data_IF_366806996547
#
_entry.id   IF_366806996547
#
_cell.length_a   1.000
_cell.length_b   1.000
_cell.length_c   1.000
_cell.angle_alpha   90.00
_cell.angle_beta   90.00
_cell.angle_gamma   90.00
#
_symmetry.space_group_name_H-M   'P 1'
#
loop_
_entity.id
_entity.type
_entity.pdbx_description
1 polymer ?
#
# COMPACT_ATOMS: atom_id res chain seq x y z
N UNK A 1 -12.75 -8.72 -11.29
CA UNK A 1 -14.29 -8.62 -10.89
C UNK A 1 -15.38 -8.25 -12.59
N UNK A 2 -16.14 -8.73 -12.96
CA UNK A 2 -16.84 -8.57 -14.01
C UNK A 2 -18.31 -7.17 -14.09
N UNK A 3 -18.62 -6.63 -12.87
CA UNK A 3 -18.86 -5.36 -12.76
C UNK A 3 -18.97 -4.84 -11.16
N UNK A 4 -18.89 -3.56 -11.62
CA UNK A 4 -19.06 -3.22 -9.74
C UNK A 4 -20.26 -1.65 -9.62
N UNK A 5 -21.28 -2.14 -8.55
CA UNK A 5 -21.90 -1.24 -8.38
C UNK A 5 -21.80 -0.73 -6.59
N UNK A 6 -20.89 -0.01 -6.75
CA UNK A 6 -20.47 0.53 -4.98
C UNK A 6 -22.23 1.51 -4.48
N UNK A 7 -21.96 0.91 -3.23
CA UNK A 7 -23.09 1.29 -2.67
C UNK A 7 -22.97 2.59 -1.53
N UNK A 8 -22.90 2.51 -0.47
CA UNK A 8 -22.53 3.79 0.60
C UNK A 8 -21.37 3.40 1.36
N UNK A 9 -20.51 4.76 1.07
CA UNK A 9 -19.25 4.76 1.93
C UNK A 9 -18.90 6.65 1.09
N UNK A 10 -17.12 6.52 1.81
CA UNK A 10 -16.51 7.66 1.33
C UNK A 10 -15.98 7.12 0.19
N UNK A 11 -15.34 8.03 -0.82
CA UNK A 11 -14.27 7.83 -2.00
C UNK A 11 -13.17 8.43 -1.73
N UNK A 12 -12.50 9.41 -0.31
CA UNK A 12 -11.49 10.28 -0.22
C UNK A 12 -11.25 10.96 0.88
N UNK A 13 -10.49 10.84 1.86
CA UNK A 13 -10.24 11.02 3.16
C UNK A 13 -10.44 12.43 3.55
N UNK A 14 -9.48 13.61 2.81
CA UNK A 14 -9.69 14.76 2.80
C UNK A 14 -11.41 15.65 2.37
N UNK A 15 -11.95 15.01 1.29
CA UNK A 15 -13.40 15.88 0.96
C UNK A 15 -14.20 15.36 1.92
N UNK A 16 -14.33 14.15 2.37
CA UNK A 16 -15.30 13.32 2.98
C UNK A 16 -15.26 14.20 4.39
N UNK A 17 -14.22 14.15 5.36
CA UNK A 17 -14.03 14.75 6.41
C UNK A 17 -14.33 16.08 6.94
N UNK A 18 -13.83 17.02 5.74
CA UNK A 18 -14.49 18.43 5.62
C UNK A 18 -15.63 18.32 5.35
N UNK A 19 -16.68 17.65 4.40
CA UNK A 19 -17.93 17.74 3.97
C UNK A 19 -18.91 16.95 5.16
N UNK A 20 -18.65 15.95 6.09
CA UNK A 20 -19.84 15.39 6.50
C UNK A 20 -19.11 15.40 8.07
N UNK A 21 -17.58 15.60 8.65
CA UNK A 21 -17.20 15.84 9.97
C UNK A 21 -17.22 17.86 9.91
N UNK A 22 -17.02 18.71 8.86
CA UNK A 22 -16.91 19.97 9.53
C UNK A 22 -15.60 19.77 10.15
N UNK A 23 -14.76 19.11 9.49
CA UNK A 23 -13.27 19.00 10.45
C UNK A 23 -12.18 20.40 9.33
N UNK A 24 -11.91 21.18 10.13
CA UNK A 24 -10.43 22.09 9.19
C UNK A 24 -9.09 20.85 9.74
N UNK A 25 -8.90 20.06 8.57
CA UNK A 25 -7.95 18.95 8.32
C UNK A 25 -6.41 19.87 8.15
N UNK A 26 -5.34 19.40 9.31
CA UNK A 26 -3.95 19.76 9.22
C UNK A 26 -3.03 18.90 9.29
N UNK A 27 -2.92 17.93 7.99
CA UNK A 27 -2.09 16.80 8.17
C UNK A 27 -0.90 17.08 7.59
N UNK A 28 0.46 16.41 8.58
CA UNK A 28 1.85 16.55 7.47
C UNK A 28 1.76 15.94 6.90
N UNK A 29 2.53 16.14 5.69
CA UNK A 29 2.87 15.59 4.34
C UNK A 29 2.94 14.57 3.76
N UNK A 30 3.50 13.75 5.00
CA UNK A 30 3.63 12.22 4.84
C UNK A 30 2.32 11.45 4.92
N UNK A 31 1.15 12.33 5.70
CA UNK A 31 -0.11 11.64 5.80
C UNK A 31 -0.79 12.09 4.46
N UNK A 32 -0.55 12.96 3.76
CA UNK A 32 -0.99 13.26 2.39
C UNK A 32 -1.05 12.34 1.40
N UNK A 33 0.06 11.75 1.88
CA UNK A 33 1.06 10.53 1.01
C UNK A 33 0.24 9.46 1.16
N UNK A 34 -0.08 9.28 2.11
CA UNK A 34 -0.39 7.93 3.11
C UNK A 34 -1.75 7.91 3.03
N UNK A 35 -2.73 8.52 2.19
CA UNK A 35 -4.27 8.98 2.00
C UNK A 35 -4.35 8.10 0.47
N UNK A 36 -3.40 8.18 -0.23
CA UNK A 36 -3.30 7.74 -1.90
C UNK A 36 -3.12 5.71 -1.64
N UNK A 37 -3.24 5.13 -0.47
CA UNK A 37 -3.07 3.70 0.41
C UNK A 37 -4.60 3.12 0.50
N UNK A 38 -5.90 4.37 0.44
CA UNK A 38 -7.47 4.40 0.63
C UNK A 38 -8.03 4.87 0.09
N UNK A 39 -7.89 6.53 -0.56
CA UNK A 39 -8.67 7.02 -1.48
C UNK A 39 -9.17 6.63 -3.00
N UNK A 40 -10.23 6.72 -3.23
CA UNK A 40 -10.17 5.58 -4.49
C UNK A 40 -10.62 6.52 -5.71
N UNK A 41 -10.38 8.01 -5.25
CA UNK A 41 -10.47 8.75 -6.25
C UNK A 41 -9.25 9.14 -6.96
N UNK A 42 -8.40 8.94 -6.02
CA UNK A 42 -6.95 9.07 -6.79
C UNK A 42 -6.61 7.86 -7.74
N UNK A 43 -7.25 6.29 -7.80
CA UNK A 43 -7.37 5.69 -8.79
C UNK A 43 -8.24 5.37 -9.77
N UNK A 44 -8.93 6.66 -10.18
CA UNK A 44 -10.37 7.02 -11.11
C UNK A 44 -10.03 5.64 -12.12
N UNK A 45 -8.71 6.27 -12.73
CA UNK A 45 -8.47 5.45 -13.98
C UNK A 45 -8.58 4.14 -14.43
N UNK A 46 -8.86 3.28 -13.19
CA UNK A 46 -8.58 1.99 -12.78
C UNK A 46 -10.31 1.48 -13.54
N UNK A 47 -10.90 1.80 -13.51
CA UNK A 47 -12.23 1.95 -13.27
C UNK A 47 -12.63 1.54 -15.02
N UNK A 48 -12.05 2.29 -15.84
CA UNK A 48 -11.53 1.67 -17.23
C UNK A 48 -11.35 0.07 -17.25
N UNK A 49 -10.68 -0.72 -16.37
CA UNK A 49 -11.13 -1.52 -16.50
C UNK A 49 -12.54 -2.91 -16.06
N UNK A 50 -13.23 -1.97 -15.36
CA UNK A 50 -14.15 -2.64 -14.23
C UNK A 50 -15.12 -1.69 -14.63
N UNK A 51 -16.20 -1.93 -15.27
CA UNK A 51 -17.60 -1.47 -15.70
C UNK A 51 -18.25 -0.95 -14.20
N UNK A 52 -18.47 -0.02 -14.39
CA UNK A 52 -19.28 0.70 -12.85
C UNK A 52 -20.59 1.36 -12.75
N UNK A 53 -21.31 0.95 -12.43
CA UNK A 53 -23.01 1.54 -12.38
C UNK A 53 -22.99 1.54 -11.36
N UNK A 54 -22.81 3.28 -10.58
CA UNK A 54 -23.03 3.91 -9.69
C UNK A 54 -24.76 4.18 -9.31
N UNK A 55 -24.66 4.09 -8.03
CA UNK A 55 -26.44 4.67 -7.51
C UNK A 55 -26.69 5.77 -6.29
N UNK A 56 -27.09 6.57 -6.54
CA UNK A 56 -27.32 7.28 -5.13
C UNK A 56 -29.20 7.95 -4.92
N UNK A 57 -29.62 7.81 -3.92
CA UNK A 57 -30.99 8.55 -3.94
C UNK A 57 -30.69 10.11 -4.27
N UNK A 58 -31.56 10.94 -5.15
CA UNK A 58 -30.90 12.27 -5.64
C UNK A 58 -30.83 13.20 -4.27
N UNK A 59 -31.44 13.11 -3.34
CA UNK A 59 -31.79 14.17 -1.94
C UNK A 59 -30.74 13.36 -1.09
N UNK A 60 -29.96 12.08 -0.72
CA UNK A 60 -28.87 11.45 -0.10
C UNK A 60 -27.86 11.97 -0.15
N UNK A 61 -27.33 13.12 0.81
CA UNK A 61 -26.24 13.43 1.39
C UNK A 61 -25.24 12.75 1.32
N UNK A 62 -25.11 11.52 1.16
CA UNK A 62 -23.90 10.06 0.78
C UNK A 62 -24.22 10.31 -0.82
N UNK A 63 -24.13 11.21 -1.77
CA UNK A 63 -24.36 11.24 -2.93
C UNK A 63 -23.20 12.29 -3.33
N UNK A 64 -22.58 12.52 -2.68
CA UNK A 64 -21.41 13.22 -2.33
C UNK A 64 -20.15 12.17 -2.99
N UNK A 65 -20.07 10.95 -2.60
CA UNK A 65 -18.76 9.59 -3.15
C UNK A 65 -19.49 10.03 -4.39
N UNK A 66 -20.49 9.73 -4.88
CA UNK A 66 -20.26 9.35 -6.80
C UNK A 66 -20.02 11.06 -7.35
N UNK A 67 -20.51 12.10 -6.51
CA UNK A 67 -19.89 13.17 -6.97
C UNK A 67 -18.83 13.41 -7.19
N UNK A 68 -17.81 13.29 -6.69
CA UNK A 68 -16.78 13.55 -6.00
C UNK A 68 -15.93 12.30 -7.39
N UNK A 69 -16.61 11.03 -7.30
CA UNK A 69 -15.68 9.96 -8.12
C UNK A 69 -15.91 10.75 -9.26
N UNK A 70 -17.07 11.29 -10.13
CA UNK A 70 -17.52 11.41 -11.34
C UNK A 70 -16.05 12.91 -11.57
N UNK A 71 -16.33 13.77 -10.72
CA UNK A 71 -15.15 14.70 -10.98
C UNK A 71 -13.98 14.40 -11.34
N UNK A 72 -13.34 12.99 -10.35
CA UNK A 72 -12.15 12.31 -10.79
C UNK A 72 -11.93 11.96 -11.70
N UNK A 73 -13.04 11.23 -12.60
CA UNK A 73 -13.39 9.87 -13.37
C UNK A 73 -13.30 11.12 -15.15
N UNK A 74 -14.10 12.14 -15.13
CA UNK A 74 -14.26 12.98 -16.08
C UNK A 74 -12.41 13.77 -16.36
N UNK A 75 -11.64 13.49 -15.45
CA UNK A 75 -10.27 13.97 -15.70
C UNK A 75 -9.31 12.90 -16.01
N UNK A 76 -9.94 11.79 -16.19
CA UNK A 76 -9.61 10.48 -17.23
C UNK A 76 -10.43 10.39 -18.29
N UNK A 77 -11.02 11.55 -18.57
CA UNK A 77 -11.86 10.78 -19.88
C UNK A 77 -12.91 9.81 -19.70
N UNK A 78 -12.99 10.03 -18.60
CA UNK A 78 -14.35 8.32 -18.17
C UNK A 78 -15.59 9.15 -17.59
N UNK A 79 -17.00 8.69 -18.09
CA UNK A 79 -17.83 9.23 -17.37
C UNK A 79 -18.62 8.03 -16.49
N UNK A 80 -18.85 8.51 -15.35
CA UNK A 80 -19.68 7.37 -14.30
C UNK A 80 -21.44 7.35 -14.52
N UNK A 81 -21.71 6.20 -15.15
CA UNK A 81 -22.92 5.83 -14.79
C UNK A 81 -23.75 6.05 -13.52
N UNK A 82 -23.84 6.68 -13.30
CA UNK A 82 -24.60 7.47 -11.97
C UNK A 82 -26.09 7.49 -12.18
N UNK A 83 -27.29 6.48 -11.52
CA UNK A 83 -28.27 6.05 -11.31
C UNK A 83 -28.87 6.85 -10.59
N UNK A 84 -29.85 8.09 -10.08
CA UNK A 84 -30.42 8.86 -9.24
C UNK A 84 -31.94 8.17 -9.34
N UNK A 85 -31.88 7.85 -7.84
CA UNK A 85 -33.27 7.67 -7.50
C UNK A 85 -33.70 9.07 -7.27
N UNK A 86 -34.64 9.55 -7.88
CA UNK A 86 -35.90 10.64 -7.82
C UNK A 86 -36.46 10.72 -6.44
N UNK A 87 -35.88 11.78 -5.69
CA UNK A 87 -36.96 12.84 -4.46
C UNK A 87 -36.26 11.45 -3.34
N UNK A 88 -35.32 10.48 -3.32
CA UNK A 88 -34.87 9.25 -2.65
C UNK A 88 -33.87 9.58 -1.72
N UNK A 89 -33.88 9.28 -0.13
CA UNK A 89 -32.95 9.38 0.71
C UNK A 89 -31.63 8.61 0.89
N UNK A 90 -31.10 8.14 2.02
CA UNK A 90 -31.00 7.09 2.18
C UNK A 90 -31.36 5.45 2.28
N UNK A 91 -31.83 5.29 0.82
CA UNK A 91 -32.27 3.81 0.28
C UNK A 91 -32.89 3.70 -1.58
N UNK A 92 -33.07 2.38 -1.77
CA UNK A 92 -32.95 2.45 -2.88
C UNK A 92 -34.15 2.94 -3.67
N UNK A 93 -34.70 3.34 -4.66
CA UNK A 93 -36.03 4.12 -5.16
C UNK A 93 -35.96 2.69 -5.94
N UNK A 94 -37.11 2.17 -5.52
CA UNK A 94 -37.62 0.66 -6.23
C UNK A 94 -37.35 0.78 -8.28
N UNK A 95 -37.20 2.07 -9.01
CA UNK A 95 -37.06 1.94 -10.35
C UNK A 95 -35.92 1.58 -10.41
N UNK A 96 -35.09 2.65 -9.73
CA UNK A 96 -33.82 2.65 -10.02
C UNK A 96 -33.26 1.36 -9.91
N UNK A 97 -33.82 0.65 -8.63
CA UNK A 97 -32.76 -0.49 -8.42
C UNK A 97 -33.26 -1.16 -9.17
N UNK A 98 -34.28 -1.75 -9.98
CA UNK A 98 -34.52 -2.47 -11.22
C UNK A 98 -33.86 -1.96 -12.22
N UNK A 99 -33.27 -0.73 -12.56
CA UNK A 99 -32.40 -0.60 -13.66
C UNK A 99 -30.73 -0.79 -13.12
N UNK A 100 -30.63 -0.85 -12.07
CA UNK A 100 -29.42 -1.43 -11.90
C UNK A 100 -29.05 -2.89 -11.71
N UNK A 101 -30.12 -3.04 -11.25
CA UNK A 101 -30.07 -5.40 -11.48
C UNK A 101 -29.84 -5.46 -12.75
N UNK A 102 -30.78 -4.25 -14.03
CA UNK A 102 -30.97 -4.79 -14.93
C UNK A 102 -29.24 -4.61 -15.97
N UNK A 103 -28.50 -3.74 -15.47
CA UNK A 103 -27.46 -3.48 -16.44
C UNK A 103 -26.37 -4.00 -15.79
N UNK A 104 -25.99 -4.25 -14.55
CA UNK A 104 -25.25 -5.20 -13.70
C UNK A 104 -25.68 -6.58 -14.06
N UNK A 105 -26.97 -7.50 -13.81
CA UNK A 105 -26.93 -8.48 -14.90
C UNK A 105 -26.62 -8.52 -15.94
N UNK A 106 -26.92 -7.36 -16.99
CA UNK A 106 -26.35 -7.91 -18.49
C UNK A 106 -24.25 -7.93 -18.47
N UNK A 107 -24.33 -6.83 -17.99
CA UNK A 107 -22.58 -7.07 -17.65
C UNK A 107 -22.01 -8.18 -16.99
N UNK A 108 -22.57 -8.59 -16.25
CA UNK A 108 -22.34 -10.16 -15.43
C UNK A 108 -22.44 -11.19 -16.26
N UNK A 109 -23.34 -11.43 -17.02
CA UNK A 109 -23.72 -12.51 -18.23
C UNK A 109 -22.57 -12.27 -19.19
N UNK A 110 -21.72 -11.64 -19.54
CA UNK A 110 -20.73 -11.47 -20.24
C UNK A 110 -19.66 -12.16 -19.91
N UNK A 111 -19.81 -11.56 -18.48
CA UNK A 111 -18.57 -12.17 -17.65
C UNK A 111 -17.29 -11.08 -17.53
N UNK A 112 -16.28 -11.77 -16.89
CA UNK A 112 -15.16 -11.11 -17.06
C UNK A 112 -13.97 -10.79 -18.12
N UNK A 113 -13.82 -10.30 -18.79
CA UNK A 113 -12.76 -10.16 -19.72
C UNK A 113 -11.29 -10.05 -19.27
N UNK A 114 -10.47 -11.67 -19.89
CA UNK A 114 -9.16 -11.56 -18.77
C UNK A 114 -8.32 -11.07 -19.67
N UNK A 115 -8.55 -10.85 -20.89
CA UNK A 115 -7.05 -10.14 -21.58
C UNK A 115 -8.04 -8.84 -22.60
N UNK A 116 -8.51 -8.34 -21.85
CA UNK A 116 -8.66 -6.91 -22.87
C UNK A 116 -7.35 -6.62 -23.60
N UNK A 117 -8.06 -6.04 -24.78
CA UNK A 117 -6.75 -5.87 -25.82
C UNK A 117 -6.46 -4.22 -25.22
N UNK A 118 -6.82 -3.46 -24.49
CA UNK A 118 -6.37 -2.21 -23.86
C UNK A 118 -6.22 -2.14 -22.32
N UNK A 119 -5.25 -1.64 -21.56
CA UNK A 119 -5.29 -1.68 -19.87
C UNK A 119 -5.07 -0.24 -19.78
N UNK A 120 -5.53 0.43 -18.61
CA UNK A 120 -5.42 1.71 -18.25
C UNK A 120 -5.18 1.45 -16.34
N UNK A 121 -4.29 1.59 -16.04
CA UNK A 121 -3.86 1.42 -14.95
C UNK A 121 -3.26 2.32 -13.91
N UNK A 122 -3.52 2.82 -13.47
CA UNK A 122 -2.73 3.70 -12.09
C UNK A 122 -2.47 3.11 -10.73
N UNK A 123 -1.63 3.16 -10.26
CA UNK A 123 -1.27 3.24 -8.72
C UNK A 123 -0.53 4.16 -7.75
N UNK A 124 -0.64 3.89 -6.71
CA UNK A 124 0.81 4.75 -5.77
C UNK A 124 1.94 3.89 -4.81
N UNK A 125 1.51 2.29 -5.04
CA UNK A 125 1.93 1.55 -4.00
C UNK A 125 1.71 0.37 -4.53
N UNK A 126 3.09 -0.80 -4.43
CA UNK A 126 3.21 -1.64 -5.01
C UNK A 126 2.27 -2.69 -4.01
N UNK A 127 1.45 -2.04 -2.91
CA UNK A 127 0.25 -3.21 -2.36
C UNK A 127 -1.03 -3.56 -3.22
N UNK A 128 -0.99 -1.99 -4.75
CA UNK A 128 -2.10 -2.34 -5.28
C UNK A 128 -1.67 -2.62 -6.76
N UNK A 129 -0.69 -3.74 -7.29
CA UNK A 129 0.37 -3.55 -8.09
C UNK A 129 -0.08 -4.28 -9.75
N UNK A 130 -1.60 -4.73 -9.23
CA UNK A 130 -1.45 -5.91 -10.74
C UNK A 130 -3.00 -5.45 -11.59
N UNK A 131 -3.04 -4.79 -12.43
CA UNK A 131 -4.31 -4.87 -13.27
C UNK A 131 -4.30 -5.99 -14.39
N UNK A 132 -5.16 -6.41 -14.33
CA UNK A 132 -5.32 -7.45 -15.57
C UNK A 132 -4.03 -8.43 -15.87
N UNK A 133 -3.54 -7.95 -16.94
CA UNK A 133 -2.35 -8.75 -17.34
C UNK A 133 -0.97 -8.33 -17.25
N UNK A 134 -1.16 -7.23 -16.62
CA UNK A 134 -0.01 -6.11 -16.01
C UNK A 134 0.33 -6.42 -14.74
N UNK A 135 1.51 -6.56 -14.28
CA UNK A 135 2.20 -6.98 -12.82
C UNK A 135 3.38 -5.59 -12.91
N UNK A 136 2.76 -4.53 -11.51
CA UNK A 136 4.08 -3.92 -11.54
C UNK A 136 5.11 -4.87 -10.77
N UNK A 137 6.47 -4.78 -10.60
CA UNK A 137 6.88 -5.16 -9.31
C UNK A 137 7.89 -4.43 -8.86
N UNK A 138 8.39 -2.89 -9.52
CA UNK A 138 9.15 -1.84 -9.02
C UNK A 138 8.35 -0.19 -9.79
N UNK A 139 8.57 0.51 -8.90
CA UNK A 139 8.23 2.17 -9.21
C UNK A 139 9.69 2.67 -8.44
N UNK A 140 9.64 3.75 -9.42
CA UNK A 140 10.94 4.96 -9.73
C UNK A 140 10.93 5.38 -7.85
N UNK A 141 9.41 5.80 -7.43
CA UNK A 141 9.43 6.22 -6.21
C UNK A 141 7.65 5.61 -5.49
N UNK A 142 7.75 5.59 -4.90
CA UNK A 142 6.30 4.86 -3.56
C UNK A 142 5.72 6.27 -3.23
N UNK A 143 4.40 6.45 -3.22
CA UNK A 143 3.52 7.68 -2.96
C UNK A 143 3.10 8.56 -4.03
N UNK A 144 4.51 8.46 -5.04
CA UNK A 144 4.06 9.54 -6.36
C UNK A 144 3.63 8.29 -7.36
N UNK A 145 2.62 8.90 -8.26
CA UNK A 145 1.59 8.53 -8.99
C UNK A 145 2.41 7.61 -10.08
N UNK A 146 2.33 6.32 -9.90
CA UNK A 146 2.66 5.55 -11.30
C UNK A 146 1.26 5.10 -12.44
N UNK A 147 1.89 5.23 -13.65
CA UNK A 147 0.58 4.49 -14.57
C UNK A 147 1.29 3.54 -15.49
N UNK A 148 0.73 2.72 -16.28
CA UNK A 148 0.66 1.89 -17.55
C UNK A 148 -0.29 2.68 -18.20
N UNK A 149 0.18 2.48 -19.32
CA UNK A 149 -1.50 2.29 -20.16
C UNK A 149 -0.82 1.28 -21.75
N UNK A 150 -1.24 0.28 -21.94
CA UNK A 150 -0.38 -0.85 -22.37
C UNK A 150 -1.93 -0.98 -23.50
N UNK A 151 -1.32 -2.13 -24.66
CA UNK A 151 -2.45 -2.37 -25.95
C UNK A 151 -1.69 -3.68 -26.77
N UNK A 152 -2.68 -4.41 -27.15
CA UNK A 152 -2.11 -5.63 -27.82
C UNK A 152 -2.30 -4.58 -29.26
N UNK A 153 -1.44 -4.54 -30.17
CA UNK A 153 -2.01 -4.28 -31.30
C UNK A 153 -1.97 -5.40 -32.43
N UNK A 154 -1.51 -6.20 -32.14
CA UNK A 154 -1.67 -7.21 -33.55
C UNK A 154 -0.90 -8.25 -32.74
N UNK A 155 -1.13 -9.91 -33.44
CA UNK A 155 -0.82 -10.83 -33.27
C UNK A 155 0.72 -11.13 -32.67
N UNK A 156 1.58 -9.90 -32.67
CA UNK A 156 2.58 -10.05 -32.55
C UNK A 156 3.67 -8.72 -31.99
N UNK A 157 2.46 -7.79 -31.99
CA UNK A 157 2.75 -6.27 -31.23
C UNK A 157 2.55 -6.07 -29.96
N UNK A 158 2.89 -5.54 -28.86
CA UNK A 158 2.44 -4.98 -28.10
C UNK A 158 3.19 -3.50 -27.41
N UNK A 159 1.96 -2.25 -27.42
CA UNK A 159 2.38 -0.74 -26.66
C UNK A 159 2.05 -0.96 -25.37
N UNK A 160 3.13 -0.56 -25.08
CA UNK A 160 3.36 -0.05 -23.40
C UNK A 160 3.83 1.48 -23.08
N UNK A 161 2.92 2.47 -22.23
CA UNK A 161 3.54 3.84 -22.09
C UNK A 161 3.59 3.55 -20.77
N UNK A 162 4.72 3.85 -19.94
CA UNK A 162 4.79 3.91 -18.55
C UNK A 162 4.79 5.81 -17.64
N UNK A 163 4.97 5.52 -16.27
CA UNK A 163 5.31 6.67 -15.54
C UNK A 163 5.69 6.03 -14.54
N UNK A 164 6.89 6.40 -13.79
CA UNK A 164 6.94 6.14 -12.30
C UNK A 164 6.87 4.52 -12.16
N UNK A 165 7.75 4.17 -13.08
CA UNK A 165 7.42 2.08 -13.24
C UNK A 165 9.24 1.97 -13.72
N UNK A 166 9.90 1.33 -12.83
CA UNK A 166 11.04 0.22 -13.01
C UNK A 166 11.22 -0.67 -13.27
N UNK A 167 10.20 -1.38 -13.26
CA UNK A 167 9.86 -2.80 -13.41
C UNK A 167 7.96 -3.13 -13.56
N UNK A 168 8.15 -3.89 -14.30
CA UNK A 168 6.49 -4.44 -15.00
C UNK A 168 6.83 -6.22 -15.18
N UNK A 169 5.88 -6.96 -15.33
CA UNK A 169 5.26 -8.50 -15.89
C UNK A 169 4.33 -8.25 -16.46
N UNK A 170 4.28 -9.00 -17.89
CA UNK A 170 3.20 -8.91 -18.59
C UNK A 170 3.25 -10.67 -18.29
N UNK A 171 2.22 -11.16 -17.54
CA UNK A 171 1.60 -12.52 -17.49
C UNK A 171 0.17 -12.90 -17.65
N UNK A 172 0.40 -14.00 -18.71
CA UNK A 172 -1.46 -14.83 -19.42
C UNK A 172 -0.91 -16.36 -18.85
N UNK A 173 -2.26 -16.19 -18.08
CA UNK A 173 -2.26 -17.67 -18.45
C UNK A 173 -2.39 -18.76 -19.23
N UNK A 174 -2.10 -20.27 -18.79
CA UNK A 174 -2.42 -21.24 -20.12
C UNK A 174 -3.90 -20.93 -20.81
N UNK A 175 -3.60 -21.24 -21.94
CA UNK A 175 -4.69 -20.70 -22.94
C UNK A 175 -5.65 -19.54 -23.18
N UNK A 176 -4.62 -18.39 -22.34
CA UNK A 176 -4.88 -16.94 -22.88
C UNK A 176 -4.57 -16.09 -23.52
N UNK A 177 -3.08 -16.45 -23.75
CA UNK A 177 -2.31 -15.41 -24.64
C UNK A 177 -2.60 -15.44 -25.92
N UNK A 178 -3.07 -14.04 -26.86
CA UNK A 178 -3.31 -14.12 -28.16
C UNK A 178 -2.33 -13.81 -29.34
N UNK A 179 -1.20 -13.78 -28.84
CA UNK A 179 -0.21 -14.02 -29.64
C UNK A 179 -0.09 -14.90 -30.61
N UNK A 180 0.14 -15.28 -31.82
CA UNK A 180 0.82 -16.14 -32.79
C UNK A 180 2.45 -16.63 -32.39
N UNK A 181 2.15 -18.07 -31.61
CA UNK A 181 3.54 -18.79 -31.20
C UNK A 181 4.65 -18.41 -31.83
N UNK A 182 4.48 -18.82 -33.66
CA UNK A 182 5.04 -19.08 -34.63
C UNK A 182 5.75 -17.50 -35.05
N UNK A 183 5.28 -16.30 -34.35
CA UNK A 183 6.00 -15.17 -34.58
C UNK A 183 6.36 -14.30 -33.33
N UNK A 184 7.71 -13.90 -33.48
CA UNK A 184 8.44 -13.23 -32.60
C UNK A 184 8.09 -12.10 -31.75
N UNK A 185 7.60 -12.00 -30.45
CA UNK A 185 6.73 -10.74 -29.99
C UNK A 185 8.01 -9.50 -29.83
N UNK A 186 6.99 -8.46 -30.58
CA UNK A 186 7.45 -7.26 -29.97
C UNK A 186 6.77 -6.16 -29.24
N UNK A 187 7.91 -5.74 -28.28
CA UNK A 187 7.18 -4.88 -27.03
C UNK A 187 7.61 -3.74 -27.36
N UNK A 188 6.67 -2.16 -27.43
CA UNK A 188 7.23 -0.92 -28.07
C UNK A 188 6.86 -0.35 -26.64
N UNK A 189 7.77 -0.32 -25.45
CA UNK A 189 7.76 0.89 -24.59
C UNK A 189 8.63 1.96 -24.25
N UNK A 190 7.96 2.98 -23.71
CA UNK A 190 8.32 3.90 -24.18
C UNK A 190 8.64 4.79 -25.14
N UNK A 191 8.34 4.48 -26.81
CA UNK A 191 9.26 4.46 -27.62
C UNK A 191 10.38 3.65 -27.92
N UNK A 192 10.94 2.84 -27.04
CA UNK A 192 11.70 1.26 -27.42
C UNK A 192 11.49 0.30 -27.71
N UNK A 193 11.75 -0.45 -28.31
CA UNK A 193 11.53 -1.74 -29.37
C UNK A 193 12.33 -2.70 -28.38
N UNK A 194 11.59 -3.78 -28.24
CA UNK A 194 12.50 -4.96 -27.46
C UNK A 194 11.56 -6.16 -28.46
N UNK A 195 12.67 -6.97 -28.48
CA UNK A 195 12.06 -8.28 -29.00
C UNK A 195 12.40 -9.27 -27.81
N UNK A 196 11.33 -10.00 -27.41
CA UNK A 196 11.20 -10.88 -26.34
C UNK A 196 10.48 -12.38 -26.47
N UNK A 197 10.76 -13.20 -25.54
CA UNK A 197 10.76 -14.66 -25.88
C UNK A 197 8.97 -14.99 -26.29
N UNK A 198 8.94 -15.87 -26.95
CA UNK A 198 7.60 -16.40 -27.57
C UNK A 198 6.96 -17.01 -26.56
N UNK A 199 5.21 -17.13 -26.33
CA UNK A 199 4.62 -17.53 -25.68
C UNK A 199 4.90 -19.02 -25.99
N UNK A 200 4.59 -19.41 -24.95
CA UNK A 200 4.57 -21.28 -24.84
C UNK A 200 3.51 -21.92 -25.53
N UNK A 201 3.76 -22.98 -26.14
CA UNK A 201 2.74 -24.16 -27.24
C UNK A 201 1.42 -23.87 -26.02
N UNK A 202 0.98 -24.04 -25.35
CA UNK A 202 0.01 -23.99 -23.93
C UNK A 202 -0.76 -22.08 -23.94
N UNK A 203 -0.29 -21.46 -24.30
CA UNK A 203 -0.82 -20.23 -25.07
C UNK A 203 -0.31 -19.38 -23.87
N UNK A 204 0.34 -19.98 -22.56
CA UNK A 204 0.91 -19.28 -21.71
C UNK A 204 1.76 -17.83 -21.74
N UNK A 205 1.47 -16.86 -21.26
CA UNK A 205 3.29 -16.28 -22.21
C UNK A 205 3.61 -15.24 -20.41
N UNK A 206 4.70 -15.29 -20.08
CA UNK A 206 5.68 -14.75 -18.73
C UNK A 206 6.59 -13.84 -19.78
N UNK A 207 6.60 -12.59 -19.21
CA UNK A 207 7.70 -11.72 -19.75
C UNK A 207 7.90 -10.23 -18.62
N UNK A 208 9.16 -10.69 -17.91
CA UNK A 208 9.66 -9.39 -16.78
C UNK A 208 10.25 -8.40 -17.50
N UNK A 209 10.10 -6.83 -18.04
CA UNK A 209 11.06 -6.02 -18.13
C UNK A 209 11.07 -5.04 -16.98
N UNK A 210 12.77 -4.59 -16.77
CA UNK A 210 12.69 -3.99 -16.34
C UNK A 210 13.32 -2.10 -16.83
N UNK A 211 13.44 -0.96 -16.25
CA UNK A 211 14.37 -0.21 -16.38
C UNK A 211 15.52 -0.28 -15.94
N UNK A 212 16.55 -0.36 -16.54
CA UNK A 212 18.42 0.20 -16.15
C UNK A 212 19.13 1.26 -16.92
N UNK A 213 19.91 1.77 -16.45
CA UNK A 213 20.85 3.01 -17.02
C UNK A 213 19.75 3.57 -18.12
N UNK A 214 18.11 4.23 -17.87
CA UNK A 214 17.79 4.85 -18.66
C UNK A 214 17.51 3.93 -20.18
N UNK A 215 17.07 2.52 -19.97
CA UNK A 215 16.95 2.01 -21.04
C UNK A 215 15.67 0.60 -20.60
N UNK A 216 15.47 0.43 -21.20
CA UNK A 216 14.09 -1.31 -21.11
C UNK A 216 15.02 -2.45 -21.31
N UNK A 217 14.93 -3.27 -20.56
CA UNK A 217 15.42 -4.74 -21.65
C UNK A 217 14.54 -5.60 -20.47
N UNK A 218 15.03 -7.19 -20.95
CA UNK A 218 14.23 -8.24 -20.40
C UNK A 218 14.86 -8.79 -19.59
N UNK A 219 14.28 -9.06 -18.11
CA UNK A 219 15.03 -9.42 -16.95
C UNK A 219 15.90 -10.97 -17.30
N UNK A 220 17.34 -10.27 -16.99
CA UNK A 220 18.43 -11.22 -16.80
C UNK A 220 18.06 -12.31 -16.44
N UNK A 221 18.62 -13.72 -16.61
CA UNK A 221 18.40 -14.83 -15.69
C UNK A 221 19.19 -14.89 -14.14
N UNK A 222 19.82 -14.13 -14.78
CA UNK A 222 19.96 -13.62 -12.73
C UNK A 222 20.51 -11.82 -12.59
N UNK A 223 19.43 -11.59 -11.46
CA UNK A 223 19.70 -10.52 -11.00
C UNK A 223 20.42 -10.62 -9.83
N UNK A 224 21.26 -9.71 -9.43
CA UNK A 224 21.82 -9.30 -8.02
C UNK A 224 20.86 -9.25 -7.13
N UNK A 225 20.68 -10.32 -5.85
CA UNK A 225 19.85 -9.73 -5.08
C UNK A 225 19.95 -8.32 -4.12
N UNK A 226 19.27 -7.40 -4.58
CA UNK A 226 19.74 -6.45 -4.05
C UNK A 226 18.16 -6.50 -2.68
N UNK A 227 18.34 -6.10 -1.46
CA UNK A 227 16.76 -5.27 -0.87
C UNK A 227 16.32 -4.19 -1.58
N UNK A 228 15.22 -4.60 -2.45
CA UNK A 228 14.18 -3.25 -2.78
C UNK A 228 12.83 -3.71 -2.37
N UNK A 229 12.40 -2.48 -1.95
CA UNK A 229 10.60 -2.42 -2.11
C UNK A 229 9.90 -3.41 -3.29
N UNK A 230 9.13 -4.39 -2.94
CA UNK A 230 8.56 -5.37 -3.52
C UNK A 230 6.58 -5.32 -2.91
N UNK A 231 6.10 -6.34 -3.96
CA UNK A 231 4.55 -6.06 -3.21
C UNK A 231 4.92 -7.11 -1.63
N UNK A 232 3.77 -6.35 -0.78
CA UNK A 232 3.93 -7.18 0.54
C UNK A 232 5.04 -6.63 1.22
N UNK A 233 6.09 -5.89 0.51
CA UNK A 233 7.06 -5.49 1.26
C UNK A 233 8.00 -4.04 0.87
N UNK A 234 6.89 -3.03 1.19
CA UNK A 234 7.08 -1.60 0.49
C UNK A 234 6.89 -0.71 1.28
N UNK A 235 6.35 -0.87 2.41
CA UNK A 235 5.43 0.29 3.57
C UNK A 235 4.28 0.57 3.73
N UNK A 236 4.27 1.42 4.35
CA UNK A 236 4.40 1.74 5.41
C UNK A 236 4.45 0.79 6.53
N UNK A 237 4.26 1.68 7.89
CA UNK A 237 4.80 0.78 8.83
C UNK A 237 3.37 0.19 9.23
N UNK A 238 2.02 0.40 8.59
CA UNK A 238 0.79 -0.36 8.71
C UNK A 238 1.08 -1.61 7.53
N UNK A 239 1.68 -1.33 6.89
CA UNK A 239 1.41 -2.42 5.51
C UNK A 239 2.11 -4.20 6.16
N UNK A 240 3.01 -3.63 7.33
CA UNK A 240 3.25 -4.58 8.05
C UNK A 240 2.62 -6.26 8.56
N UNK A 241 1.04 -5.32 9.01
CA UNK A 241 0.11 -5.50 9.46
C UNK A 241 -1.28 -6.21 8.41
N UNK A 242 -0.90 -6.22 7.01
CA UNK A 242 -1.48 -6.77 6.26
C UNK A 242 -1.56 -8.58 5.78
N UNK A 243 -0.14 -9.17 6.31
CA UNK A 243 0.16 -10.67 6.10
C UNK A 243 0.55 -10.87 7.98
N UNK A 244 0.78 -11.86 7.73
CA UNK A 244 1.17 -12.74 8.77
C UNK A 244 2.08 -12.00 9.72
N UNK A 245 1.73 -11.77 10.94
CA UNK A 245 2.74 -10.47 11.73
C UNK A 245 2.82 -11.57 13.44
N UNK A 246 3.55 -11.33 14.22
CA UNK A 246 4.30 -11.78 15.66
C UNK A 246 4.48 -10.83 16.46
N UNK A 247 3.74 -10.56 17.49
CA UNK A 247 4.31 -9.69 18.56
C UNK A 247 5.16 -9.84 19.40
N UNK A 248 6.42 -9.33 19.16
CA UNK A 248 7.33 -9.92 20.32
C UNK A 248 7.59 -8.57 21.67
N UNK A 249 7.44 -9.24 22.26
CA UNK A 249 7.91 -8.66 23.45
C UNK A 249 9.52 -8.41 23.93
N UNK A 250 9.89 -7.89 24.73
CA UNK A 250 11.19 -7.60 25.24
C UNK A 250 11.48 -8.57 26.63
N UNK A 251 12.77 -9.46 26.48
CA UNK A 251 12.70 -10.20 27.89
C UNK A 251 13.89 -9.37 28.92
N UNK A 252 14.31 -8.16 28.87
CA UNK A 252 15.04 -8.05 29.49
C UNK A 252 13.88 -6.10 29.81
N UNK A 253 14.76 -5.66 31.13
CA UNK A 253 14.31 -3.76 30.74
C UNK A 253 15.22 -2.95 29.93
N UNK A 254 14.19 -2.07 29.40
CA UNK A 254 15.63 -0.93 28.26
C UNK A 254 16.28 -0.51 29.15
N UNK A 255 17.31 0.26 28.04
CA UNK A 255 18.46 0.54 28.50
C UNK A 255 18.29 2.11 29.48
N UNK A 256 17.06 2.35 28.98
CA UNK A 256 16.42 4.17 29.72
C UNK A 256 14.87 3.59 30.75
N UNK A 257 14.64 4.12 31.71
CA UNK A 257 13.48 3.97 32.19
C UNK A 257 12.48 4.37 31.63
N UNK A 258 12.18 5.56 31.14
CA UNK A 258 11.24 6.23 30.66
C UNK A 258 11.42 5.25 29.08
N UNK A 259 12.18 4.95 28.12
CA UNK A 259 11.93 4.04 27.34
C UNK A 259 11.09 2.68 27.62
N UNK A 260 11.13 2.36 28.92
CA UNK A 260 10.96 0.97 28.98
C UNK A 260 9.54 1.00 29.70
N UNK A 261 9.00 2.44 30.45
CA UNK A 261 7.59 2.67 30.73
C UNK A 261 7.08 3.21 29.54
N UNK A 262 7.02 3.77 28.72
CA UNK A 262 6.82 4.03 27.06
C UNK A 262 6.70 2.51 26.48
N UNK A 263 7.60 1.62 26.20
CA UNK A 263 7.54 0.60 25.43
C UNK A 263 6.18 -0.47 26.53
N UNK A 264 6.31 -0.59 27.42
CA UNK A 264 5.50 -1.40 27.93
C UNK A 264 3.70 -0.92 28.00
N UNK A 265 3.88 0.48 27.89
CA UNK A 265 2.38 1.18 28.04
C UNK A 265 1.76 0.92 26.49
N UNK A 266 3.13 1.25 25.44
CA UNK A 266 2.45 1.54 23.92
C UNK A 266 2.43 -0.26 23.45
N UNK A 267 3.03 -1.12 23.84
CA UNK A 267 2.76 -2.60 22.98
C UNK A 267 1.42 -2.85 23.94
N UNK A 268 1.02 -2.87 24.93
CA UNK A 268 -0.38 -2.77 25.43
C UNK A 268 -1.09 -2.28 25.48
N UNK A 269 -1.49 -0.72 25.30
CA UNK A 269 -2.04 -0.40 24.23
C UNK A 269 -2.41 -1.08 22.68
N UNK A 270 -1.20 -0.90 21.54
CA UNK A 270 -1.32 -2.01 20.45
C UNK A 270 -2.05 -3.23 20.90
N UNK A 271 -1.65 -4.33 21.34
CA UNK A 271 -2.09 -5.50 21.55
C UNK A 271 -3.60 -5.09 22.18
N UNK A 272 -3.88 -4.29 22.43
CA UNK A 272 -5.65 -4.27 23.54
C UNK A 272 -6.38 -3.63 22.27
N UNK A 273 -5.89 -3.15 21.78
CA UNK A 273 -7.02 -1.90 20.46
C UNK A 273 -6.76 -3.20 19.12
N UNK A 274 -5.55 -3.75 18.94
CA UNK A 274 -5.69 -4.67 18.00
C UNK A 274 -6.58 -5.57 17.83
N UNK A 275 -6.98 -6.09 19.17
CA UNK A 275 -8.34 -6.44 19.60
C UNK A 275 -9.77 -5.84 18.94
N UNK A 276 -9.43 -4.58 19.56
CA UNK A 276 -10.91 -4.01 19.13
C UNK A 276 -11.25 -3.91 18.44
N UNK A 277 -10.48 -2.94 17.07
CA UNK A 277 -10.26 -2.94 15.92
C UNK A 277 -10.57 -3.89 14.84
N UNK A 278 -9.76 -4.98 14.93
CA UNK A 278 -9.91 -6.08 14.56
C UNK A 278 -10.53 -7.44 14.51
N UNK A 279 -11.04 -7.53 15.68
CA UNK A 279 -12.12 -8.61 16.34
C UNK A 279 -11.03 -9.86 16.65
N UNK A 280 -9.54 -9.74 16.79
CA UNK A 280 -8.68 -11.01 17.07
C UNK A 280 -8.05 -11.01 17.94
N UNK A 281 -7.22 -11.68 18.95
CA UNK A 281 -6.39 -11.27 19.38
C UNK A 281 -4.97 -11.53 18.48
N UNK A 282 -3.67 -10.49 18.65
CA UNK A 282 -2.63 -10.48 18.05
C UNK A 282 -1.60 -11.94 18.94
N UNK A 283 -1.12 -12.73 18.06
CA UNK A 283 -0.22 -13.40 18.60
C UNK A 283 1.23 -12.53 19.60
N UNK A 284 0.99 -13.27 20.61
CA UNK A 284 2.61 -12.45 21.31
C UNK A 284 3.59 -13.78 21.41
N UNK A 285 4.68 -13.63 21.68
CA UNK A 285 5.65 -14.08 22.38
C UNK A 285 6.99 -13.29 22.89
N UNK A 286 7.58 -13.87 23.66
CA UNK A 286 8.72 -12.71 24.62
C UNK A 286 10.41 -13.19 22.89
N UNK A 287 10.75 -11.98 23.11
CA UNK A 287 11.90 -12.57 22.33
C UNK A 287 12.54 -13.86 22.35
N UNK A 288 13.00 -14.01 23.30
CA UNK A 288 13.45 -15.21 23.89
C UNK A 288 12.50 -17.02 23.18
N UNK A 289 11.75 -16.89 23.06
CA UNK A 289 10.88 -17.89 22.66
C UNK A 289 10.72 -17.54 20.96
N UNK A 290 11.07 -17.03 20.09
CA UNK A 290 10.84 -16.56 19.02
C UNK A 290 12.03 -17.61 18.10
N UNK A 291 11.09 -18.59 17.41
CA UNK A 291 12.13 -19.43 16.52
C UNK A 291 12.27 -19.39 15.21
N UNK A 292 13.16 -20.06 14.57
CA UNK A 292 13.26 -20.15 12.80
C UNK A 292 12.19 -19.69 12.35
N UNK A 293 11.26 -20.77 12.69
CA UNK A 293 9.67 -21.14 11.75
C UNK A 293 9.13 -19.59 12.33
N UNK A 294 9.26 -18.97 13.31
CA UNK A 294 8.87 -17.63 12.96
C UNK A 294 9.01 -16.63 12.46
N UNK A 295 10.60 -16.61 12.31
CA UNK A 295 11.24 -15.63 11.13
C UNK A 295 11.46 -15.62 10.13
N UNK A 296 10.64 -16.85 9.72
CA UNK A 296 10.32 -17.64 8.30
C UNK A 296 8.72 -17.45 7.55
N UNK A 297 8.13 -17.97 8.93
CA UNK A 297 6.22 -17.19 8.46
C UNK A 297 6.12 -15.90 8.60
N UNK A 298 6.67 -15.00 9.42
CA UNK A 298 6.03 -14.00 9.93
C UNK A 298 6.66 -12.50 10.05
N UNK A 299 5.98 -11.72 9.65
CA UNK A 299 6.81 -10.36 10.09
C UNK A 299 6.59 -9.97 11.69
N UNK A 300 7.62 -9.71 12.20
CA UNK A 300 8.44 -9.05 13.55
C UNK A 300 8.09 -8.18 13.84
N UNK A 301 7.03 -7.96 15.05
CA UNK A 301 6.81 -6.47 15.21
C UNK A 301 7.32 -6.02 16.76
N UNK A 302 8.89 -5.95 16.99
CA UNK A 302 9.81 -5.93 17.67
C UNK A 302 9.91 -4.42 18.62
N UNK A 303 8.99 -5.09 19.84
CA UNK A 303 9.26 -3.97 21.10
C UNK A 303 10.17 -3.90 22.00
N UNK A 304 10.98 -2.70 22.18
CA UNK A 304 12.04 -2.34 23.25
C UNK A 304 13.21 -1.28 22.03
N UNK A 305 14.45 -1.73 23.07
CA UNK A 305 15.75 -1.60 22.35
C UNK A 305 16.62 -2.43 22.22
N UNK A 306 17.77 -1.77 22.20
CA UNK A 306 19.13 -3.37 21.75
C UNK A 306 19.51 -4.04 23.13
N UNK A 307 18.93 -3.16 24.54
CA UNK A 307 19.26 -3.84 25.44
C UNK A 307 18.35 -4.48 26.08
N UNK A 308 17.33 -4.38 26.04
CA UNK A 308 15.45 -5.00 26.07
C UNK A 308 15.19 -6.27 25.48
N UNK A 309 15.18 -6.48 24.30
CA UNK A 309 15.64 -7.21 23.00
C UNK A 309 15.96 -7.86 22.46
N UNK A 310 16.31 -9.17 22.64
CA UNK A 310 17.74 -10.02 21.52
C UNK A 310 17.89 -10.11 19.96
N UNK A 311 16.56 -10.08 19.88
CA UNK A 311 16.21 -9.39 18.35
C UNK A 311 16.56 -8.26 17.85
N UNK A 312 16.23 -7.52 18.67
CA UNK A 312 16.47 -5.57 18.05
C UNK A 312 18.08 -5.75 17.88
N UNK A 313 18.93 -6.00 18.98
CA UNK A 313 20.33 -6.32 19.46
C UNK A 313 21.08 -7.04 18.52
N UNK A 314 20.30 -8.45 17.98
CA UNK A 314 21.12 -8.97 17.16
C UNK A 314 20.78 -8.01 15.66
N UNK A 315 20.05 -7.43 14.90
CA UNK A 315 19.57 -6.76 13.63
C UNK A 315 19.68 -5.44 14.02
N UNK A 316 20.42 -4.44 15.05
CA UNK A 316 20.28 -3.51 14.77
C UNK A 316 21.80 -2.57 13.65
N UNK A 317 23.00 -3.46 13.91
CA UNK A 317 24.07 -2.81 13.08
C UNK A 317 23.53 -2.92 11.73
N UNK A 318 22.51 -3.85 11.24
CA UNK A 318 22.17 -3.76 9.79
C UNK A 318 20.52 -2.90 9.43
N UNK A 319 20.17 -2.34 10.58
CA UNK A 319 19.53 -0.91 9.83
C UNK A 319 19.65 0.19 9.76
N UNK A 320 19.29 1.43 9.03
CA UNK A 320 19.31 2.53 8.08
C UNK A 320 19.98 3.60 9.12
N UNK A 321 20.04 3.06 10.81
CA UNK A 321 20.33 3.93 11.57
C UNK A 321 21.42 3.28 13.02
N UNK A 322 22.05 3.49 13.79
CA UNK A 322 22.70 3.56 14.58
C UNK A 322 22.28 3.45 16.27
N UNK A 323 22.18 2.95 17.29
CA UNK A 323 21.34 2.71 18.04
C UNK A 323 21.90 2.16 19.19
N UNK A 324 22.81 3.05 20.17
CA UNK A 324 23.62 2.38 21.50
C UNK A 324 22.95 3.26 22.85
N UNK A 325 23.24 2.82 24.05
CA UNK A 325 22.90 3.17 25.44
C UNK A 325 23.01 5.41 25.41
N UNK A 326 23.86 5.95 24.22
CA UNK A 326 23.72 7.31 24.48
C UNK A 326 22.73 7.89 23.50
N UNK A 327 22.68 7.19 22.09
CA UNK A 327 22.32 7.87 21.16
C UNK A 327 21.75 7.30 19.83
N UNK A 328 20.40 7.55 19.56
CA UNK A 328 19.66 7.25 18.35
C UNK A 328 20.22 8.13 17.11
N UNK A 329 20.92 7.50 16.08
CA UNK A 329 21.67 8.29 15.10
C UNK A 329 21.02 7.69 13.75
N UNK A 330 20.57 8.93 13.24
CA UNK A 330 19.96 8.78 11.79
C UNK A 330 21.12 9.65 11.23
N UNK A 331 21.07 9.14 9.85
CA UNK A 331 21.90 9.71 8.78
C UNK A 331 22.09 11.25 8.66
N UNK A 332 20.79 12.02 9.29
CA UNK A 332 20.94 13.10 9.33
C UNK A 332 20.98 14.34 10.57
N UNK A 333 21.06 12.99 11.56
CA UNK A 333 20.98 13.44 13.21
C UNK A 333 20.98 12.63 14.55
N UNK A 334 21.68 13.39 15.37
CA UNK A 334 21.80 12.51 16.51
C UNK A 334 20.62 12.71 17.89
N UNK A 335 20.17 11.85 18.52
CA UNK A 335 19.08 12.09 18.92
C UNK A 335 19.40 11.50 20.60
N UNK A 336 19.23 12.39 21.60
CA UNK A 336 19.47 11.33 22.85
C UNK A 336 18.76 10.39 23.37
N UNK A 337 19.38 9.34 23.81
CA UNK A 337 18.58 8.02 23.44
C UNK A 337 17.77 7.69 24.53
N UNK A 338 17.93 8.77 25.93
CA UNK A 338 16.93 8.43 26.72
C UNK A 338 15.61 9.66 26.99
N UNK A 339 15.53 9.92 25.43
CA UNK A 339 14.62 11.22 25.02
C UNK A 339 13.81 10.61 23.87
N UNK A 340 14.83 9.87 22.72
CA UNK A 340 14.36 9.73 21.34
C UNK A 340 13.84 8.32 21.51
N UNK A 341 13.32 7.95 20.59
CA UNK A 341 12.79 6.35 20.33
C UNK A 341 12.79 6.54 18.55
N UNK A 342 13.23 5.58 17.91
CA UNK A 342 12.99 5.50 16.40
C UNK A 342 11.51 4.49 16.37
N UNK A 343 11.01 4.56 15.61
CA UNK A 343 9.48 3.57 15.44
C UNK A 343 9.93 3.51 13.65
N UNK A 344 10.04 2.20 12.70
CA UNK A 344 10.76 2.17 11.43
C UNK A 344 10.07 0.44 11.04
N UNK A 345 9.41 0.40 10.00
CA UNK A 345 9.59 -0.84 9.15
C UNK A 345 10.52 -0.73 8.29
N UNK A 346 11.10 -2.35 8.35
CA UNK A 346 12.33 -2.77 7.50
C UNK A 346 12.28 -4.12 7.18
N UNK A 347 13.16 -4.73 6.08
CA UNK A 347 13.08 -6.03 5.18
C UNK A 347 13.92 -6.50 6.75
N UNK A 348 13.84 -7.46 7.12
CA UNK A 348 13.74 -8.76 8.07
C UNK A 348 15.37 -8.82 8.20
N UNK A 349 16.33 -8.08 8.40
CA UNK A 349 17.61 -8.79 8.56
C UNK A 349 18.09 -10.43 8.59
N UNK A 350 17.07 -10.84 8.85
CA UNK A 350 17.22 -12.08 9.24
C UNK A 350 16.49 -13.24 8.28
N UNK A 351 15.38 -12.35 7.50
CA UNK A 351 14.44 -13.00 6.39
C UNK A 351 14.19 -12.00 5.54
N UNK A 352 15.24 -11.63 4.10
CA UNK A 352 14.13 -10.05 3.79
C UNK A 352 12.91 -10.35 2.79
N UNK A 353 12.38 -11.54 2.94
CA UNK A 353 11.04 -11.54 2.46
C UNK A 353 10.22 -11.26 3.07
N UNK A 354 10.61 -10.80 5.00
CA UNK A 354 9.48 -10.42 5.68
C UNK A 354 9.81 -9.31 6.61
N UNK A 355 9.07 -8.51 6.86
CA UNK A 355 9.50 -7.41 7.85
C UNK A 355 10.08 -7.76 9.36
N UNK A 356 10.65 -6.46 9.33
CA UNK A 356 10.31 -6.11 10.92
C UNK A 356 9.74 -5.08 11.11
N UNK A 357 9.06 -4.40 12.21
CA UNK A 357 8.38 -3.54 13.01
C UNK A 357 9.00 -3.16 14.38
N UNK A 358 10.06 -1.62 14.49
CA UNK A 358 11.00 -1.24 15.54
C UNK A 358 9.54 -0.52 16.42
N UNK A 359 9.00 -0.99 17.50
CA UNK A 359 8.34 -0.27 18.35
C UNK A 359 6.69 0.49 17.71
N UNK A 360 6.44 -0.34 17.19
CA UNK A 360 4.54 0.71 16.68
C UNK A 360 3.89 -0.60 16.48
N UNK A 361 2.51 -0.22 16.60
CA UNK A 361 1.57 -1.09 15.93
C UNK A 361 1.21 -0.82 14.74
N UNK A 362 -0.39 -0.97 14.05
CA UNK A 362 -1.34 0.08 13.21
C UNK A 362 -0.99 1.03 14.25
N UNK A 363 -0.98 2.67 13.42
CA UNK A 363 -0.90 3.66 13.51
C UNK A 363 -2.04 4.47 13.65
N UNK A 364 -2.97 4.78 13.19
CA UNK A 364 -4.44 5.24 13.20
C UNK A 364 -4.63 5.09 15.42
N UNK A 365 -5.23 6.36 15.62
CA UNK A 365 -5.67 5.78 16.90
C UNK A 365 -7.17 6.14 17.50
N UNK A 366 -7.42 6.68 18.64
CA UNK A 366 -8.19 6.84 19.28
C UNK A 366 -9.29 7.35 18.59
N UNK A 367 -8.42 8.64 18.21
CA UNK A 367 -9.40 9.49 17.60
C UNK A 367 -9.60 9.42 16.14
N UNK A 368 -9.42 8.43 15.44
CA UNK A 368 -9.74 7.70 14.56
C UNK A 368 -11.41 6.55 14.27
N UNK A 369 -11.12 6.21 15.15
CA UNK A 369 -11.77 4.92 15.46
C UNK A 369 -13.35 4.92 15.27
N UNK A 370 -13.83 6.21 15.19
CA UNK A 370 -16.00 6.07 15.11
C UNK A 370 -16.12 6.59 13.01
N UNK A 371 -14.38 6.75 12.82
CA UNK A 371 -14.91 6.93 10.98
C UNK A 371 -13.66 6.33 10.01
N UNK A 372 -14.05 5.27 9.22
CA UNK A 372 -13.33 4.98 8.55
C UNK A 372 -12.25 5.89 7.56
N UNK A 373 -12.54 6.88 7.57
CA UNK A 373 -12.13 7.63 6.40
C UNK A 373 -11.24 8.34 7.42
N UNK A 374 -10.82 7.88 8.47
CA UNK A 374 -9.83 8.51 8.76
C UNK A 374 -8.60 7.36 9.73
N UNK A 375 -9.31 5.98 9.36
CA UNK A 375 -8.49 4.79 9.63
C UNK A 375 -7.33 4.35 8.57
N UNK A 376 -6.82 5.25 8.31
CA UNK A 376 -5.61 5.36 7.32
C UNK A 376 -4.04 5.64 7.79
N UNK A 377 -2.73 5.02 7.68
CA UNK A 377 -1.95 5.37 8.39
C UNK A 377 -1.17 6.22 8.57
N UNK A 378 -0.71 6.78 9.54
CA UNK A 378 -0.91 7.71 10.29
C UNK A 378 0.84 8.22 10.12
N UNK A 379 1.60 7.41 10.13
CA UNK A 379 3.26 6.99 10.62
C UNK A 379 3.70 7.16 8.70
N UNK A 380 4.94 6.98 8.52
CA UNK A 380 5.72 6.47 7.22
C UNK A 380 6.16 5.54 7.19
N UNK A 381 7.27 5.37 6.73
CA UNK A 381 8.49 3.79 7.11
C UNK A 381 9.26 4.21 8.00
N UNK A 382 9.13 5.37 8.73
CA UNK A 382 9.71 5.49 10.04
C UNK A 382 9.83 6.68 10.28
N UNK A 383 9.61 7.20 11.87
CA UNK A 383 9.80 8.46 13.11
C UNK A 383 10.82 8.21 13.89
N UNK A 384 10.99 9.48 14.38
CA UNK A 384 11.88 9.58 15.76
C UNK A 384 10.78 9.99 16.59
N UNK A 385 10.63 9.09 17.78
CA UNK A 385 9.69 9.76 18.44
C UNK A 385 10.16 10.48 19.40
N UNK A 386 9.57 11.67 20.19
CA UNK A 386 9.93 12.57 21.39
C UNK A 386 9.42 12.44 22.79
N UNK A 387 9.90 11.23 23.24
CA UNK A 387 8.88 11.08 24.69
C UNK A 387 8.80 12.18 25.79
N UNK A 388 9.34 13.30 25.50
CA UNK A 388 8.90 14.39 26.31
C UNK A 388 7.44 14.20 26.40
N UNK A 389 6.82 14.25 25.18
CA UNK A 389 5.47 14.58 24.91
C UNK A 389 4.83 13.39 24.96
N UNK A 390 3.55 13.21 26.05
CA UNK A 390 2.90 11.74 26.11
C UNK A 390 1.82 11.74 25.23
N UNK A 391 2.08 10.37 25.23
CA UNK A 391 0.77 10.28 24.03
C UNK A 391 -0.47 10.51 23.96
N UNK A 392 -0.96 11.04 22.79
CA UNK A 392 -2.24 11.48 22.92
C UNK A 392 -3.29 10.25 22.05
N UNK A 393 -4.47 10.87 22.10
CA UNK A 393 -5.55 9.91 21.05
C UNK A 393 -5.32 9.94 19.41
N UNK A 394 -4.22 11.03 19.24
CA UNK A 394 -3.92 11.14 18.01
C UNK A 394 -2.41 10.21 17.46
N UNK A 395 -1.55 10.38 18.14
CA UNK A 395 0.17 10.17 18.54
C UNK A 395 0.91 9.40 19.10
N UNK A 396 1.42 8.24 19.64
CA UNK A 396 1.98 7.55 20.09
C UNK A 396 2.97 8.61 21.31
N UNK A 397 3.64 9.80 20.64
CA UNK A 397 4.42 11.00 21.57
C UNK A 397 4.01 11.78 20.56
N UNK A 398 5.39 12.38 20.75
CA UNK A 398 5.78 13.91 19.85
C UNK A 398 6.03 13.25 18.39
N UNK A 399 6.15 13.91 17.59
CA UNK A 399 6.91 13.13 16.31
C UNK A 399 7.96 14.30 16.31
N UNK A 400 9.04 13.80 16.11
CA UNK A 400 10.05 15.23 16.10
C UNK A 400 10.63 14.87 14.30
N UNK A 401 10.60 13.78 13.76
CA UNK A 401 10.83 13.60 12.43
C UNK A 401 9.99 12.22 12.17
N UNK A 402 9.63 12.22 10.40
CA UNK A 402 9.05 11.34 9.96
C UNK A 402 9.55 11.29 8.53
N UNK A 403 9.72 10.22 7.99
CA UNK A 403 10.13 10.38 6.49
C UNK A 403 10.09 8.73 5.92
N UNK A 404 9.69 8.32 4.47
CA UNK A 404 10.09 6.89 4.10
C UNK A 404 11.22 6.69 3.74
N UNK A 405 11.34 4.91 3.43
CA UNK A 405 12.66 4.97 2.59
C UNK A 405 12.74 4.86 0.94
N UNK A 406 13.85 4.93 0.79
CA UNK A 406 13.90 4.83 -0.91
C UNK A 406 13.24 3.41 -1.68
N UNK A 407 13.46 3.48 -2.88
CA UNK A 407 13.46 1.99 -3.12
C UNK A 407 14.02 0.83 -2.93
N UNK A 408 15.17 0.92 -3.00
CA UNK A 408 16.68 0.11 -2.25
C UNK A 408 16.46 0.25 -0.52
N UNK A 409 15.23 0.51 -0.35
CA UNK A 409 15.37 0.54 1.27
C UNK A 409 16.40 1.75 2.08
N UNK A 410 17.11 2.81 1.00
CA UNK A 410 17.90 3.62 1.39
C UNK A 410 16.96 4.55 2.58
N UNK A 411 17.80 5.47 3.28
CA UNK A 411 17.60 6.33 3.82
C UNK A 411 17.01 7.53 3.03
N UNK A 412 16.11 8.61 2.66
CA UNK A 412 16.06 9.53 1.98
C UNK A 412 15.43 10.70 2.56
N UNK A 413 15.94 10.98 4.27
CA UNK A 413 15.68 11.94 4.73
C UNK A 413 14.35 12.03 4.90
N UNK A 414 13.83 13.08 6.30
CA UNK A 414 12.86 13.35 6.77
C UNK A 414 11.84 14.46 5.53
N UNK A 415 10.54 13.58 5.74
CA UNK A 415 9.57 14.29 4.63
C UNK A 415 8.70 15.56 5.27
N UNK A 416 8.98 16.82 4.94
CA UNK A 416 8.64 17.76 5.58
C UNK A 416 7.22 18.38 4.73
#
# INVERSE_FOLDING_TARGET
>A
WAAAAPGAGFSETKEFLEFFQKETLNPHAWEKKLWNLYDATVYAENLFQCPTVAYSGAVDRQKQAADIMSKYLEQEGLELTHILGPDTGHKYHPEAKTLIDQKINHIAEQGRNQIPSKIRFTTYTLRYNKMKWIELQGLEKHWDRARVHAEIKSDHELSIRTSNVTQLRIHMEAGLCPLDITKQPIISINNERLEVDRPETDLSWDVVLYHQKGQWKTAPETQEITIAKKHGLQGPIDDAFMDRFLMVGPSAWPMNPTVGDWVSNEMSHAMRHWRQQFRGRARFKMDHEITAKDIEESNLILWGDPSSNILIRKIVEKLPLKWNHQRVQTPDKNYPADRFLPVLVYPNPLNPDKYIVINSGFTYREYDYLNNARQVPKLPDWAILDLTNAPSPRWPAGIEQAGFFGEAWEWMGPED
#
